data_IF_421717849232
#
_entry.id   IF_421717849232
#
_cell.length_a   1.000
_cell.length_b   1.000
_cell.length_c   1.000
_cell.angle_alpha   90.00
_cell.angle_beta   90.00
_cell.angle_gamma   90.00
#
_symmetry.space_group_name_H-M   'P 1'
#
loop_
_entity.id
_entity.type
_entity.pdbx_description
1 polymer ?
#
# COMPACT_ATOMS: atom_id res chain seq x y z
N UNK A 1 -20.54 -10.44 9.22
CA UNK A 1 -19.41 -10.95 8.83
C UNK A 1 -19.66 -12.53 9.71
N UNK A 2 -19.72 -13.11 9.04
CA UNK A 2 -19.87 -14.41 9.34
C UNK A 2 -18.43 -15.31 9.76
N UNK A 3 -18.15 -14.64 11.00
CA UNK A 3 -16.58 -15.32 11.75
C UNK A 3 -16.45 -17.52 11.54
N UNK A 4 -17.23 -17.90 10.80
CA UNK A 4 -17.42 -19.34 10.44
C UNK A 4 -16.60 -19.17 9.42
N UNK A 5 -16.15 -18.39 8.49
CA UNK A 5 -15.52 -18.72 7.23
C UNK A 5 -13.47 -18.50 7.26
N UNK A 6 -13.61 -17.99 8.47
CA UNK A 6 -11.90 -17.45 8.93
C UNK A 6 -11.32 -18.88 9.19
N UNK A 7 -11.15 -20.30 8.63
CA UNK A 7 -10.15 -21.10 8.62
C UNK A 7 -9.03 -21.15 8.55
N UNK A 8 -8.00 -21.63 9.07
CA UNK A 8 -7.06 -21.93 8.77
C UNK A 8 -5.93 -21.42 7.06
N UNK A 9 -6.74 -22.55 6.20
CA UNK A 9 -6.42 -21.71 4.79
C UNK A 9 -7.20 -20.56 4.28
N UNK A 10 -7.86 -19.89 4.92
CA UNK A 10 -8.20 -18.74 4.65
C UNK A 10 -7.19 -17.59 5.13
N UNK A 11 -6.35 -17.90 5.90
CA UNK A 11 -5.71 -17.07 6.85
C UNK A 11 -4.42 -16.65 5.84
N UNK A 12 -4.21 -18.41 5.60
CA UNK A 12 -2.91 -18.51 4.39
C UNK A 12 -3.00 -18.09 3.44
N UNK A 13 -4.26 -17.65 2.34
CA UNK A 13 -4.56 -16.30 1.77
C UNK A 13 -4.27 -15.47 1.53
N UNK A 14 -4.76 -14.56 2.96
CA UNK A 14 -4.90 -13.43 3.63
C UNK A 14 -3.29 -12.64 3.76
N UNK A 15 -2.48 -13.87 4.31
CA UNK A 15 -1.37 -13.97 4.44
C UNK A 15 -0.20 -13.56 3.23
N UNK A 16 -0.72 -14.80 2.26
CA UNK A 16 -0.16 -14.55 1.18
C UNK A 16 -0.42 -13.35 -0.04
N UNK A 17 -2.27 -12.88 0.54
CA UNK A 17 -2.52 -11.68 -0.48
C UNK A 17 -1.65 -9.84 0.11
N UNK A 18 -1.25 -10.22 1.26
CA UNK A 18 -0.35 -9.20 2.32
C UNK A 18 0.95 -9.13 1.78
N UNK A 19 1.60 -10.64 1.58
CA UNK A 19 2.78 -10.95 0.97
C UNK A 19 2.97 -10.04 0.16
N UNK A 20 2.40 -10.18 -1.23
CA UNK A 20 2.00 -9.49 -2.64
C UNK A 20 1.63 -7.81 -2.57
N UNK A 21 0.90 -7.51 -1.66
CA UNK A 21 0.75 -6.21 -1.52
C UNK A 21 1.81 -5.55 -1.05
N UNK A 22 2.74 -6.24 0.02
CA UNK A 22 4.17 -5.31 0.50
C UNK A 22 5.10 -5.40 -1.17
N UNK A 23 5.24 -6.81 -1.47
CA UNK A 23 6.41 -6.60 -2.52
C UNK A 23 5.55 -5.42 -3.46
N UNK A 24 4.25 -5.23 -4.11
CA UNK A 24 3.84 -3.89 -4.61
C UNK A 24 4.77 -2.79 -4.27
N UNK A 25 5.04 -2.49 -2.75
CA UNK A 25 5.20 -1.08 -2.23
C UNK A 25 7.22 -1.08 -2.95
N UNK A 26 7.85 -2.60 -2.44
CA UNK A 26 9.08 -2.92 -2.66
C UNK A 26 10.02 -2.30 -3.93
N UNK A 27 9.08 -2.16 -5.16
CA UNK A 27 9.74 -1.74 -6.48
C UNK A 27 8.85 -2.61 -7.18
N UNK A 28 8.51 -3.38 -7.16
CA UNK A 28 7.58 -4.29 -8.27
C UNK A 28 6.63 -3.67 -8.84
N UNK A 29 5.98 -2.91 -9.06
CA UNK A 29 4.85 -2.41 -10.02
C UNK A 29 4.09 -3.49 -10.86
N UNK A 30 2.73 -3.66 -10.57
CA UNK A 30 2.03 -5.04 -10.85
C UNK A 30 1.85 -5.69 -10.17
N UNK A 31 2.45 -6.13 -9.06
CA UNK A 31 2.29 -7.49 -7.76
C UNK A 31 1.03 -7.13 -7.36
N UNK A 32 0.56 -6.26 -6.94
CA UNK A 32 -0.51 -5.99 -6.29
C UNK A 32 -2.12 -6.55 -7.26
N UNK A 33 -1.79 -6.83 -8.08
CA UNK A 33 -3.18 -7.47 -9.26
C UNK A 33 -3.64 -8.52 -9.01
N UNK A 34 -3.07 -9.64 -8.06
CA UNK A 34 -2.71 -10.59 -7.45
C UNK A 34 -3.31 -10.74 -6.26
N UNK A 35 -3.03 -9.68 -5.39
CA UNK A 35 -3.65 -9.64 -4.29
C UNK A 35 -5.03 -9.16 -4.10
N UNK A 36 -5.61 -8.45 -4.88
CA UNK A 36 -7.00 -8.14 -5.44
C UNK A 36 -7.85 -9.26 -5.29
N UNK A 37 -7.82 -10.40 -6.18
CA UNK A 37 -8.76 -11.88 -6.14
C UNK A 37 -9.06 -12.62 -5.16
N UNK A 38 -7.30 -12.68 -4.64
CA UNK A 38 -7.69 -13.40 -3.64
C UNK A 38 -8.07 -13.24 -2.25
N UNK A 39 -7.94 -11.31 -1.53
CA UNK A 39 -8.56 -10.79 -0.81
C UNK A 39 -10.28 -11.16 -1.21
N UNK A 40 -10.51 -10.98 -2.21
CA UNK A 40 -12.14 -10.88 -3.02
C UNK A 40 -12.08 -12.47 -2.64
N UNK A 41 -11.66 -13.41 -2.39
CA UNK A 41 -12.22 -14.92 -2.29
C UNK A 41 -12.44 -15.03 -0.76
N UNK A 42 -12.12 -14.23 -0.14
CA UNK A 42 -12.26 -14.34 1.54
C UNK A 42 -13.28 -13.59 1.95
N UNK A 43 -13.39 -12.21 1.59
CA UNK A 43 -13.86 -10.80 1.95
C UNK A 43 -14.97 -10.26 0.85
N UNK A 44 -16.00 -9.78 1.44
CA UNK A 44 -17.00 -8.90 0.24
C UNK A 44 -16.52 -7.84 0.11
N UNK A 45 -16.28 -7.72 -0.93
CA UNK A 45 -15.68 -6.38 -1.51
C UNK A 45 -15.26 -4.85 -0.80
N UNK A 46 -16.21 -4.28 -0.43
CA UNK A 46 -16.67 -3.11 0.54
C UNK A 46 -15.77 -3.39 1.54
N UNK A 47 -15.46 -4.30 2.54
CA UNK A 47 -14.44 -4.28 3.67
C UNK A 47 -13.11 -5.05 3.46
N UNK A 48 -13.34 -5.17 1.99
CA UNK A 48 -11.45 -5.63 1.74
C UNK A 48 -10.60 -4.28 1.61
N UNK A 49 -11.66 -3.16 1.21
CA UNK A 49 -10.93 -1.84 0.97
C UNK A 49 -10.25 -1.29 2.56
N UNK A 50 -11.20 -1.54 2.99
CA UNK A 50 -10.29 -0.85 4.49
C UNK A 50 -9.87 -1.72 5.31
N UNK A 51 -9.43 -2.82 4.73
CA UNK A 51 -8.15 -4.04 5.27
C UNK A 51 -6.91 -3.39 4.89
N UNK A 52 -7.24 -3.05 3.57
CA UNK A 52 -5.56 -2.78 2.41
C UNK A 52 -5.38 -1.68 3.17
N UNK A 53 -5.85 -0.89 3.40
CA UNK A 53 -5.34 0.94 3.89
C UNK A 53 -4.84 0.62 4.82
N UNK A 54 -5.02 -0.35 6.36
CA UNK A 54 -3.94 -0.11 7.51
C UNK A 54 -2.84 -0.99 6.86
N UNK A 55 -3.00 -2.00 6.10
CA UNK A 55 -2.08 -3.03 5.59
C UNK A 55 -0.65 -2.03 4.71
N UNK A 56 -1.15 -0.87 4.07
CA UNK A 56 -0.21 0.10 3.33
C UNK A 56 0.08 0.84 4.12
N UNK A 57 -0.72 1.35 5.03
CA UNK A 57 0.00 2.16 6.53
C UNK A 57 1.68 1.72 7.39
N UNK A 58 1.10 0.50 7.67
CA UNK A 58 2.59 -0.61 7.80
C UNK A 58 3.47 -0.75 7.08
N UNK A 59 3.26 -0.83 5.92
CA UNK A 59 4.18 -0.70 4.68
C UNK A 59 4.89 0.55 4.91
N UNK A 60 4.01 1.94 4.54
CA UNK A 60 4.85 2.69 4.95
C UNK A 60 5.81 3.17 5.94
N UNK A 61 5.15 2.60 7.33
CA UNK A 61 5.85 2.80 8.45
C UNK A 61 7.24 1.96 8.31
N UNK A 62 7.11 0.93 8.11
CA UNK A 62 8.29 0.10 7.90
C UNK A 62 9.38 0.29 6.39
N UNK A 63 8.92 1.18 5.70
CA UNK A 63 9.80 1.82 4.81
C UNK A 63 10.65 2.83 5.55
N UNK A 64 10.18 3.80 6.13
CA UNK A 64 10.63 4.81 6.64
C UNK A 64 11.21 4.62 7.95
N UNK A 65 10.74 3.28 8.88
CA UNK A 65 11.22 2.72 9.46
C UNK A 65 13.12 2.16 9.54
N UNK A 66 12.97 1.50 7.91
CA UNK A 66 13.97 0.95 8.03
C UNK A 66 14.84 2.44 6.86
N UNK A 67 14.18 3.36 6.10
CA UNK A 67 15.39 4.06 5.48
C UNK A 67 15.38 5.32 6.60
N UNK A 68 14.87 5.62 6.98
CA UNK A 68 14.99 6.91 8.49
C UNK A 68 16.59 7.63 8.57
N UNK A 69 17.22 5.80 8.82
CA UNK A 69 19.31 6.47 9.31
C UNK A 69 19.94 6.38 8.05
N UNK A 70 19.68 6.24 6.99
CA UNK A 70 20.45 6.37 5.45
C UNK A 70 20.08 7.29 4.99
N UNK A 71 18.58 7.76 4.79
CA UNK A 71 18.03 8.90 4.61
C UNK A 71 18.95 10.76 4.30
N UNK A 72 18.94 11.19 3.25
CA UNK A 72 19.89 12.16 3.12
C UNK A 72 18.65 12.92 3.23
N UNK A 73 18.57 13.66 4.48
CA UNK A 73 17.98 14.93 4.27
C UNK A 73 17.74 16.08 3.79
N UNK A 74 19.27 15.82 3.44
CA UNK A 74 19.52 16.72 2.60
C UNK A 74 19.39 17.06 0.98
N UNK A 75 19.00 15.82 0.11
CA UNK A 75 18.65 15.51 -0.86
C UNK A 75 16.85 15.80 -1.03
N UNK A 76 16.41 15.00 0.31
CA UNK A 76 14.91 15.20 0.70
C UNK A 76 14.56 16.38 0.23
N UNK A 77 15.21 17.27 1.06
CA UNK A 77 14.74 18.99 1.03
C UNK A 77 15.18 19.61 -0.26
N UNK A 78 16.00 19.01 -0.92
CA UNK A 78 16.19 19.80 -2.26
C UNK A 78 14.68 19.55 -3.65
N UNK A 79 14.46 18.25 -3.43
CA UNK A 79 13.97 17.14 -3.98
C UNK A 79 12.24 18.24 -3.98
N UNK A 80 12.10 18.29 -1.93
CA UNK A 80 10.07 18.28 -1.97
C UNK A 80 9.81 19.39 -2.64
N UNK A 81 10.45 20.84 -2.51
CA UNK A 81 9.80 21.91 -3.34
C UNK A 81 9.40 21.81 -4.55
N UNK A 82 10.42 20.99 -5.91
CA UNK A 82 9.81 20.30 -6.93
C UNK A 82 8.45 19.76 -6.94
N UNK A 83 8.97 19.03 -5.95
CA UNK A 83 7.71 17.44 -5.81
C UNK A 83 6.25 18.67 -5.18
N UNK A 84 6.13 19.20 -4.24
CA UNK A 84 4.99 20.15 -4.17
C UNK A 84 4.54 21.20 -5.27
N UNK A 85 5.80 21.69 -5.93
CA UNK A 85 5.03 22.68 -7.18
C UNK A 85 4.57 21.64 -8.73
N UNK A 86 4.92 20.47 -8.51
CA UNK A 86 4.58 19.12 -9.34
C UNK A 86 3.12 19.02 -8.98
N UNK A 87 2.65 18.72 -7.51
CA UNK A 87 1.45 18.71 -6.83
C UNK A 87 0.67 20.12 -7.38
N UNK A 88 1.11 21.46 -6.78
CA UNK A 88 0.28 22.26 -7.30
C UNK A 88 -0.05 22.27 -8.28
N UNK A 89 1.04 22.21 -9.72
CA UNK A 89 0.72 22.42 -10.58
C UNK A 89 -0.36 21.09 -11.83
N UNK A 90 -0.25 20.35 -10.97
CA UNK A 90 -1.01 19.09 -11.41
C UNK A 90 -2.57 19.35 -10.85
N UNK A 91 -2.60 19.88 -9.83
CA UNK A 91 -3.88 19.77 -9.06
C UNK A 91 -4.22 21.12 -9.69
N UNK A 92 -3.93 22.11 -9.90
CA UNK A 92 -4.48 23.70 -10.92
C UNK A 92 -4.61 22.84 -11.80
N UNK A 93 -3.97 21.92 -12.95
CA UNK A 93 -4.58 21.45 -14.28
C UNK A 93 -5.91 20.87 -14.21
N UNK A 94 -6.10 19.92 -12.99
CA UNK A 94 -7.53 18.80 -13.05
C UNK A 94 -8.20 19.63 -12.66
N UNK A 95 -7.99 20.72 -11.59
CA UNK A 95 -9.33 21.66 -11.54
C UNK A 95 -9.92 22.43 -12.38
N UNK A 96 -9.72 22.48 -13.75
CA UNK A 96 -10.28 22.88 -14.69
C UNK A 96 -11.15 22.44 -15.56
#
# INVERSE_FOLDING_TARGET
MDTSTLTSGTWALLFAAAFFQGLSKGGMPGVSILAIPLVASVIPGKAASGLILPMLILGDLFALAHWHRSASWRDLRRALPWAVAGIVAGTALIGR
#
